data_IF_699379928701
#
_entry.id   IF_699379928701
#
_cell.length_a   1.000
_cell.length_b   1.000
_cell.length_c   1.000
_cell.angle_alpha   90.00
_cell.angle_beta   90.00
_cell.angle_gamma   90.00
#
_symmetry.space_group_name_H-M   'P 1'
#
loop_
_entity.id
_entity.type
_entity.pdbx_description
1 polymer ?
#
# COMPACT_ATOMS: atom_id res chain seq x y z
N UNK A 1 1.24 27.25 -12.98
CA UNK A 1 1.58 27.03 -12.11
C UNK A 1 2.24 25.83 -11.82
N UNK A 2 3.31 25.07 -12.19
CA UNK A 2 3.30 23.54 -11.77
C UNK A 2 4.24 23.39 -10.47
N UNK A 3 3.11 22.62 -9.44
CA UNK A 3 4.30 22.40 -8.22
C UNK A 3 5.01 20.96 -8.69
N UNK A 4 6.40 21.27 -8.66
CA UNK A 4 7.10 19.98 -9.15
C UNK A 4 7.90 19.15 -7.34
N UNK A 5 6.44 18.49 -7.45
CA UNK A 5 6.90 17.21 -6.39
C UNK A 5 8.12 16.54 -6.57
N UNK A 6 8.70 16.37 -5.77
CA UNK A 6 10.21 15.39 -5.89
C UNK A 6 10.07 14.34 -5.84
N UNK A 7 10.00 14.02 -7.19
CA UNK A 7 9.87 12.78 -8.11
C UNK A 7 10.68 11.33 -7.80
N UNK A 8 11.74 11.78 -7.03
CA UNK A 8 12.61 10.61 -6.44
C UNK A 8 12.10 10.28 -5.40
N UNK A 9 11.41 10.89 -4.33
CA UNK A 9 10.55 10.74 -3.14
C UNK A 9 9.17 10.39 -2.85
N UNK A 10 8.47 10.59 -4.41
CA UNK A 10 7.18 10.00 -4.89
C UNK A 10 7.75 8.59 -5.01
N UNK A 11 8.54 8.58 -5.65
CA UNK A 11 9.02 7.32 -6.30
C UNK A 11 9.25 6.16 -5.05
N UNK A 12 10.22 6.59 -4.46
CA UNK A 12 10.71 5.98 -3.03
C UNK A 12 9.50 5.52 -2.33
N UNK A 13 8.73 6.22 -1.72
CA UNK A 13 7.47 6.10 -1.02
C UNK A 13 6.23 5.15 -2.00
N UNK A 14 6.07 5.37 -2.98
CA UNK A 14 5.31 4.24 -4.18
C UNK A 14 5.49 3.24 -4.16
N UNK A 15 6.83 2.96 -4.08
CA UNK A 15 7.46 1.19 -4.12
C UNK A 15 7.23 0.57 -2.18
N UNK A 16 7.57 1.88 -1.20
CA UNK A 16 7.41 1.31 0.23
C UNK A 16 6.16 1.16 -0.05
N UNK A 17 5.60 1.41 -0.71
CA UNK A 17 3.76 0.88 -0.21
C UNK A 17 3.22 0.08 -0.41
N UNK A 18 4.03 -0.27 -2.04
CA UNK A 18 3.63 -1.51 -2.48
C UNK A 18 4.17 -2.65 -2.07
N UNK A 19 5.47 -2.65 -1.52
CA UNK A 19 6.25 -3.67 -0.78
C UNK A 19 5.46 -3.85 0.68
N UNK A 20 5.31 -2.52 1.05
CA UNK A 20 4.30 -3.08 2.88
C UNK A 20 3.18 -3.36 2.49
N UNK A 21 2.40 -3.43 1.08
CA UNK A 21 0.70 -4.52 0.88
C UNK A 21 0.94 -5.40 0.51
N UNK A 22 2.21 -6.02 -0.13
CA UNK A 22 2.47 -6.77 -0.42
C UNK A 22 2.95 -8.24 1.02
N UNK A 23 3.58 -7.28 1.75
CA UNK A 23 3.91 -7.78 2.94
C UNK A 23 2.37 -8.07 4.00
N UNK A 24 1.53 -7.09 3.92
CA UNK A 24 0.42 -7.33 4.71
C UNK A 24 -0.30 -8.07 4.06
N UNK A 25 -0.56 -8.80 2.50
CA UNK A 25 -0.98 -9.90 1.86
C UNK A 25 -0.38 -11.18 2.04
N UNK A 26 1.14 -11.23 2.65
CA UNK A 26 1.63 -12.22 2.42
C UNK A 26 1.43 -12.98 4.56
N UNK A 27 1.72 -11.64 5.49
CA UNK A 27 0.85 -11.95 7.00
C UNK A 27 -0.61 -12.38 6.87
N UNK A 28 -1.28 -12.04 5.97
CA UNK A 28 -2.65 -12.13 6.00
C UNK A 28 -3.29 -13.68 5.56
N UNK A 29 -2.16 -14.49 4.76
CA UNK A 29 -1.90 -15.52 4.25
C UNK A 29 -1.61 -16.83 5.41
N UNK A 30 -1.22 -16.49 5.94
CA UNK A 30 -0.51 -17.14 7.02
C UNK A 30 -2.10 -17.79 7.91
N UNK A 31 -2.75 -17.31 8.25
CA UNK A 31 -4.00 -17.25 8.86
C UNK A 31 -5.14 -17.88 8.25
N UNK A 32 -5.81 -18.74 8.16
CA UNK A 32 -6.86 -19.48 7.48
C UNK A 32 -8.20 -19.07 8.35
N UNK A 33 -8.60 -17.99 7.77
CA UNK A 33 -10.13 -17.09 8.25
C UNK A 33 -11.07 -18.04 7.24
N UNK A 34 -11.10 -18.84 6.72
CA UNK A 34 -11.87 -19.52 6.02
C UNK A 34 -11.74 -20.60 4.89
N UNK A 35 -12.85 -21.21 4.61
CA UNK A 35 -12.53 -22.01 3.31
C UNK A 35 -11.64 -21.54 1.71
N UNK A 36 -11.96 -20.03 1.35
CA UNK A 36 -11.55 -19.36 0.64
C UNK A 36 -10.53 -18.75 0.94
N UNK A 37 -9.98 -18.27 1.86
CA UNK A 37 -8.93 -17.65 2.27
C UNK A 37 -7.60 -17.97 1.37
N UNK A 38 -6.78 -17.36 1.23
CA UNK A 38 -5.27 -17.49 0.74
C UNK A 38 -4.48 -17.92 1.63
N UNK A 39 -4.04 -19.20 1.52
CA UNK A 39 -3.02 -19.90 2.39
C UNK A 39 -1.50 -19.43 1.64
N UNK A 40 -0.64 -19.61 2.82
CA UNK A 40 1.37 -19.06 2.73
C UNK A 40 1.40 -20.10 1.91
N UNK A 41 2.04 -19.42 0.98
CA UNK A 41 2.78 -20.73 -0.19
C UNK A 41 1.60 -20.87 -1.10
N UNK A 42 0.29 -20.59 -1.23
CA UNK A 42 -0.45 -21.16 -2.52
C UNK A 42 -0.77 -20.66 -3.83
N UNK A 43 -0.71 -20.64 -4.83
CA UNK A 43 -0.73 -19.84 -5.98
C UNK A 43 -1.30 -18.78 -6.14
N UNK A 44 -2.66 -18.85 -5.40
CA UNK A 44 -3.62 -17.40 -5.07
C UNK A 44 -2.72 -16.49 -4.74
N UNK A 45 -2.08 -17.26 -3.21
CA UNK A 45 -1.32 -15.96 -2.60
C UNK A 45 -0.27 -15.28 -3.98
N UNK A 46 0.68 -16.10 -4.63
CA UNK A 46 1.53 -15.81 -5.18
C UNK A 46 0.83 -14.65 -6.71
N UNK A 47 0.04 -14.96 -7.18
CA UNK A 47 -1.27 -13.97 -7.74
C UNK A 47 -1.48 -12.91 -7.05
N UNK A 48 -1.98 -12.89 -6.00
CA UNK A 48 -2.25 -11.72 -5.04
C UNK A 48 -1.08 -10.48 -5.54
N UNK A 49 -0.12 -11.06 -4.75
CA UNK A 49 1.75 -10.46 -4.58
C UNK A 49 2.04 -10.13 -6.28
N UNK A 50 1.85 -10.86 -7.68
CA UNK A 50 2.10 -10.36 -8.61
C UNK A 50 1.18 -9.10 -9.20
N UNK A 51 -0.03 -9.56 -8.49
CA UNK A 51 -1.07 -8.34 -9.12
C UNK A 51 -0.98 -6.73 -8.68
N UNK A 52 -0.22 -6.86 -7.17
CA UNK A 52 0.01 -6.08 -6.47
C UNK A 52 0.59 -5.08 -7.02
N UNK A 53 1.93 -6.00 -7.51
CA UNK A 53 3.15 -5.42 -8.38
C UNK A 53 2.91 -5.11 -9.65
N UNK A 54 1.97 -5.39 -10.38
CA UNK A 54 1.42 -4.77 -11.31
C UNK A 54 0.77 -3.59 -11.43
N UNK A 55 -0.19 -3.48 -10.58
CA UNK A 55 -1.52 -2.18 -10.26
C UNK A 55 -0.12 -1.12 -9.73
N UNK A 56 0.93 -1.32 -8.52
CA UNK A 56 1.85 -0.63 -7.95
C UNK A 56 3.27 0.04 -9.24
N UNK A 57 3.41 -0.56 -10.13
CA UNK A 57 4.33 -0.80 -10.99
C UNK A 57 4.47 0.23 -12.07
N UNK A 58 3.20 -0.59 -13.11
CA UNK A 58 2.95 0.38 -14.56
C UNK A 58 2.26 1.74 -14.41
N UNK A 59 1.71 2.15 -13.21
CA UNK A 59 1.33 3.64 -13.34
C UNK A 59 2.96 4.79 -12.85
N UNK A 60 3.50 3.50 -11.91
CA UNK A 60 4.57 4.59 -11.11
C UNK A 60 6.03 4.32 -12.62
N UNK A 61 5.64 3.55 -13.31
CA UNK A 61 6.89 3.04 -14.48
C UNK A 61 6.59 4.39 -15.85
N UNK A 62 4.98 4.68 -15.69
CA UNK A 62 4.70 6.22 -16.48
C UNK A 62 5.00 7.42 -15.72
N UNK A 63 4.94 7.51 -14.44
CA UNK A 63 5.32 8.40 -13.44
C UNK A 63 6.47 8.88 -13.72
N UNK A 64 7.89 8.04 -13.77
CA UNK A 64 9.28 8.02 -14.00
C UNK A 64 9.27 8.85 -15.42
N UNK A 65 8.40 8.25 -16.48
CA UNK A 65 8.56 8.88 -17.99
C UNK A 65 8.40 9.94 -18.16
N UNK A 66 7.45 10.66 -17.39
CA UNK A 66 7.90 11.86 -17.23
C UNK A 66 6.08 12.50 -17.15
N UNK A 67 4.50 11.37 -17.51
CA UNK A 67 3.40 11.94 -17.10
C UNK A 67 2.93 12.30 -15.92
N UNK A 68 3.19 13.36 -15.68
CA UNK A 68 3.43 14.07 -14.40
C UNK A 68 1.37 13.85 -13.45
N UNK A 69 0.93 13.81 -14.42
CA UNK A 69 -0.45 13.84 -13.86
C UNK A 69 -0.99 12.53 -13.82
N UNK A 70 -0.35 10.94 -14.17
CA UNK A 70 -0.38 9.68 -13.44
C UNK A 70 -0.46 9.69 -12.00
N UNK A 71 0.19 10.42 -11.03
CA UNK A 71 0.16 11.12 -9.75
C UNK A 71 -1.08 11.36 -9.42
N UNK A 72 -2.01 11.37 -9.72
CA UNK A 72 -3.53 10.99 -9.44
C UNK A 72 -4.26 9.75 -9.36
N UNK A 73 -4.01 9.06 -10.65
CA UNK A 73 -4.66 7.77 -10.86
C UNK A 73 -3.65 6.90 -9.56
N UNK A 74 -2.38 7.22 -9.44
CA UNK A 74 -1.45 6.24 -8.32
C UNK A 74 -2.57 6.97 -6.78
N UNK A 75 -2.67 8.08 -6.76
CA UNK A 75 -3.22 8.24 -5.66
C UNK A 75 -4.53 8.03 -5.35
N UNK A 76 -5.75 7.70 -6.21
CA UNK A 76 -6.60 6.54 -6.46
C UNK A 76 -6.48 4.83 -6.01
N UNK A 77 -5.19 4.37 -6.23
CA UNK A 77 -4.59 3.38 -5.81
C UNK A 77 -4.34 3.03 -4.39
N UNK A 78 -3.37 4.06 -4.25
CA UNK A 78 -2.88 4.14 -2.86
C UNK A 78 -4.22 4.09 -2.07
N UNK A 79 -5.24 5.32 -2.01
CA UNK A 79 -6.60 5.24 -1.32
C UNK A 79 -7.18 3.62 -1.48
N UNK A 80 -7.86 3.56 -2.08
CA UNK A 80 -8.21 2.62 -2.63
C UNK A 80 -7.54 1.32 -1.99
N UNK A 81 -6.45 1.05 -1.26
CA UNK A 81 -5.53 0.17 -1.12
C UNK A 81 -5.66 0.41 0.40
N UNK A 82 -5.71 1.64 0.89
CA UNK A 82 -5.49 1.99 2.36
C UNK A 82 -6.93 2.14 2.92
N UNK A 83 -8.22 1.82 2.30
CA UNK A 83 -9.10 1.45 2.65
C UNK A 83 -9.76 -0.57 2.62
N UNK A 84 -8.50 -0.72 2.12
CA UNK A 84 -8.22 -2.29 2.20
C UNK A 84 -7.65 -2.48 3.51
N UNK A 85 -6.72 -1.65 3.50
CA UNK A 85 -5.96 -2.09 4.89
C UNK A 85 -6.93 -1.87 6.41
N UNK A 86 -7.76 -0.40 6.11
CA UNK A 86 -8.73 -0.21 7.47
C UNK A 86 -9.77 -1.41 7.62
N UNK A 87 -10.33 -2.37 6.63
CA UNK A 87 -11.00 -3.24 6.40
C UNK A 87 -10.56 -4.71 7.06
N UNK A 88 -8.98 -4.99 6.54
CA UNK A 88 -8.39 -5.75 7.13
C UNK A 88 -8.28 -5.55 8.96
N UNK A 89 -7.64 -4.46 9.06
CA UNK A 89 -7.50 -4.30 10.35
C UNK A 89 -8.59 -4.90 11.07
N UNK A 90 -9.82 -4.10 11.00
CA UNK A 90 -11.02 -4.73 11.31
C UNK A 90 -11.66 -6.32 11.91
N UNK A 91 -10.99 -6.43 10.74
CA UNK A 91 -11.82 -8.08 10.73
C UNK A 91 -10.12 -8.84 11.71
N UNK A 92 -9.00 -8.16 11.42
CA UNK A 92 -7.94 -8.86 12.21
C UNK A 92 -8.17 -8.52 14.21
N UNK A 93 -8.75 -7.43 13.79
CA UNK A 93 -8.93 -7.06 15.97
C UNK A 93 -9.80 -7.94 16.03
N UNK A 94 -10.99 -8.25 15.26
CA UNK A 94 -12.25 -9.11 15.30
C UNK A 94 -11.75 -11.06 16.07
N UNK A 95 -10.48 -10.88 15.09
CA UNK A 95 -9.71 -12.40 15.27
C UNK A 95 -8.96 -12.77 16.49
N UNK A 96 -8.85 -11.42 17.56
CA UNK A 96 -7.56 -11.25 19.00
C UNK A 96 -8.75 -12.35 19.58
N UNK A 97 -7.83 -13.43 20.18
CA UNK A 97 -8.48 -14.61 20.87
C UNK A 97 -8.69 -15.79 20.33
N UNK A 98 -8.80 -15.60 18.58
CA UNK A 98 -9.40 -16.90 18.07
C UNK A 98 -7.88 -17.57 16.87
N UNK A 99 -7.35 -16.81 16.83
CA UNK A 99 -5.83 -16.59 15.79
C UNK A 99 -4.44 -16.62 16.37
N UNK A 100 -3.59 -16.86 16.10
CA UNK A 100 -1.83 -16.55 16.32
C UNK A 100 -1.62 -15.48 16.47
N UNK A 101 -2.03 -14.80 18.02
CA UNK A 101 -2.19 -13.46 18.68
C UNK A 101 -0.64 -12.53 18.23
N UNK A 102 0.37 -13.58 17.43
CA UNK A 102 1.76 -12.55 17.13
C UNK A 102 1.37 -12.41 15.62
N UNK A 103 0.78 -13.20 15.27
CA UNK A 103 0.50 -13.02 13.35
C UNK A 103 -0.50 -11.69 13.23
N UNK A 104 -1.54 -11.72 14.30
CA UNK A 104 -2.64 -10.51 14.56
C UNK A 104 -1.74 -9.36 14.51
N UNK A 105 -0.97 -9.14 15.68
CA UNK A 105 -0.14 -7.93 16.13
C UNK A 105 0.56 -7.53 14.78
N UNK A 106 1.27 -8.46 14.45
CA UNK A 106 1.87 -8.33 12.82
C UNK A 106 1.40 -7.79 12.20
N UNK A 107 -0.04 -8.18 11.66
CA UNK A 107 -0.64 -7.73 10.65
C UNK A 107 -0.70 -6.21 11.10
N UNK A 108 -1.44 -5.95 12.08
CA UNK A 108 -1.92 -4.62 12.79
C UNK A 108 -1.11 -3.45 12.49
N UNK A 109 0.43 -4.03 12.91
CA UNK A 109 1.34 -3.11 12.61
C UNK A 109 1.93 -2.80 11.29
N UNK A 110 1.70 -4.15 10.48
CA UNK A 110 1.96 -3.56 9.20
C UNK A 110 1.28 -2.68 8.49
N UNK A 111 -0.35 -2.80 8.70
CA UNK A 111 -1.33 -1.84 8.39
C UNK A 111 -1.07 -0.51 8.79
N UNK A 112 -0.61 -0.44 9.78
CA UNK A 112 -0.54 1.07 10.43
C UNK A 112 0.61 1.57 9.79
N UNK A 113 2.00 1.06 9.80
CA UNK A 113 2.83 1.66 9.17
C UNK A 113 2.71 1.99 7.66
N UNK A 114 2.01 1.09 7.03
CA UNK A 114 1.66 1.10 5.55
C UNK A 114 0.92 2.20 5.20
N UNK A 115 -0.21 2.56 6.33
CA UNK A 115 -1.22 3.89 6.79
C UNK A 115 -0.41 5.09 6.52
N UNK A 116 0.88 5.13 7.46
CA UNK A 116 1.71 6.58 7.78
C UNK A 116 2.50 6.44 6.72
N UNK A 117 2.98 5.49 5.91
CA UNK A 117 3.92 5.46 4.39
C UNK A 117 2.52 6.20 3.61
N UNK A 118 1.41 5.89 3.05
CA UNK A 118 0.53 6.19 2.26
C UNK A 118 -0.13 7.93 2.63
N UNK A 119 0.01 8.36 4.27
CA UNK A 119 0.01 9.77 4.54
C UNK A 119 0.80 10.76 3.81
N UNK A 120 2.14 10.40 4.57
CA UNK A 120 3.02 11.09 4.01
C UNK A 120 3.11 10.98 2.14
N UNK A 121 2.83 9.86 1.51
CA UNK A 121 3.07 9.89 -0.22
C UNK A 121 2.12 11.31 -0.38
N UNK A 122 0.78 11.38 0.15
CA UNK A 122 -0.34 12.18 0.32
C UNK A 122 0.35 13.78 0.40
N UNK A 123 0.74 14.04 1.54
CA UNK A 123 1.65 15.02 1.94
C UNK A 123 2.93 15.56 0.82
N UNK A 124 3.58 14.51 0.10
CA UNK A 124 4.70 14.65 -0.28
C UNK A 124 3.77 15.32 -2.08
N UNK A 125 2.64 14.47 -2.70
CA UNK A 125 1.91 14.75 -3.85
C UNK A 125 1.22 15.92 -3.58
N UNK A 126 0.71 16.37 -3.11
CA UNK A 126 -0.66 17.21 -2.62
C UNK A 126 0.24 18.47 -1.74
N UNK A 127 0.94 18.24 -0.58
CA UNK A 127 1.32 18.84 0.33
C UNK A 127 1.68 20.12 -0.54
N UNK A 128 1.25 21.55 0.14
CA UNK A 128 1.60 23.02 -0.03
C UNK A 128 2.98 23.10 -0.49
N UNK A 129 3.93 23.13 -2.03
CA UNK A 129 5.08 23.20 -1.68
C UNK A 129 5.54 25.10 -1.72
N UNK A 130 6.16 25.51 -0.54
CA UNK A 130 6.59 26.74 -0.24
C UNK A 130 6.85 27.48 -1.63
N UNK A 131 5.94 28.21 -2.21
CA UNK A 131 5.99 28.89 -3.34
C UNK A 131 7.76 29.53 -3.37
N UNK A 132 8.21 28.79 -4.17
CA UNK A 132 9.44 28.88 -4.77
C UNK A 132 9.31 30.37 -6.01
N UNK A 133 8.82 31.38 -5.36
CA UNK A 133 8.95 32.85 -5.99
C UNK A 133 10.21 33.11 -7.14
N UNK A 134 9.77 33.05 -8.27
CA UNK A 134 11.01 32.88 -8.94
C UNK A 134 10.26 34.60 -10.06
#
# INVERSE_FOLDING_TARGET
MKVKANKNRITFLTLVSGVLFTLVTVVASLISYGSHSNKFGSGAMWLSVLSIFIVYLFPLILFIIGLDKIKYFIAVIIGAFSIGLLISGIIFIGLIGNAAMNVVIAELVLCLVNLIVNIFWYYTVFGKSKVQQA
#
